data_IF_463659638828
#
_entry.id   IF_463659638828
#
_cell.length_a   1.000
_cell.length_b   1.000
_cell.length_c   1.000
_cell.angle_alpha   90.00
_cell.angle_beta   90.00
_cell.angle_gamma   90.00
#
_symmetry.space_group_name_H-M   'P 1'
#
loop_
_entity.id
_entity.type
_entity.pdbx_description
1 polymer ?
#
# COMPACT_ATOMS: atom_id res chain seq x y z
N UNK A 1 -7.10 -5.74 6.95
CA UNK A 1 -6.08 -4.79 7.51
C UNK A 1 -4.64 -5.58 6.23
N UNK A 2 -4.13 -6.62 6.61
CA UNK A 2 -3.30 -7.21 6.60
C UNK A 2 -2.62 -7.35 4.91
N UNK A 3 -3.67 -7.83 4.41
CA UNK A 3 -4.00 -7.97 3.28
C UNK A 3 -3.53 -6.52 2.03
N UNK A 4 -4.11 -4.93 2.64
CA UNK A 4 -3.72 -3.76 2.46
C UNK A 4 -2.42 -3.79 2.77
N UNK A 5 -1.62 -4.42 3.85
CA UNK A 5 -0.21 -3.90 3.71
C UNK A 5 0.19 -4.70 3.03
N UNK A 6 0.75 -6.11 2.46
CA UNK A 6 0.63 -6.68 1.12
C UNK A 6 0.31 -6.24 0.28
N UNK A 7 -0.56 -5.49 -0.33
CA UNK A 7 -1.12 -4.83 -1.25
C UNK A 7 0.36 -4.01 -1.53
N UNK A 8 -0.01 -2.71 -0.32
CA UNK A 8 1.34 -1.98 -0.54
C UNK A 8 2.48 -2.53 -0.70
N UNK A 9 3.31 -3.62 0.13
CA UNK A 9 4.42 -4.05 -0.25
C UNK A 9 5.06 -4.77 -1.65
N UNK A 10 3.80 -5.16 -2.75
CA UNK A 10 3.68 -5.47 -4.00
C UNK A 10 3.98 -3.96 -4.47
N UNK A 11 3.48 -3.09 -4.56
CA UNK A 11 3.29 -2.05 -5.43
C UNK A 11 4.26 -1.17 -4.99
N UNK A 12 4.72 -1.12 -3.85
CA UNK A 12 6.53 -0.80 -3.42
C UNK A 12 7.64 -1.52 -3.84
N UNK A 13 7.32 -2.40 -4.25
CA UNK A 13 8.47 -3.58 -5.11
C UNK A 13 9.34 -4.00 -3.72
N UNK A 14 8.69 -4.20 -2.71
CA UNK A 14 9.44 -5.30 -1.38
C UNK A 14 9.40 -4.16 -0.53
N UNK A 15 9.54 -2.71 -0.96
CA UNK A 15 9.72 -1.67 0.74
C UNK A 15 9.26 -1.68 1.97
N UNK A 16 9.63 -1.60 2.80
CA UNK A 16 9.36 -1.42 4.15
C UNK A 16 7.88 -0.76 4.13
N UNK A 17 6.96 -1.53 4.89
CA UNK A 17 5.82 -0.36 5.51
C UNK A 17 6.07 0.41 6.52
N UNK A 18 5.34 1.41 6.24
CA UNK A 18 5.39 2.66 7.78
C UNK A 18 7.16 3.28 6.98
N UNK A 19 7.70 3.53 6.09
CA UNK A 19 8.91 3.67 5.75
C UNK A 19 9.07 5.20 6.72
N UNK A 20 10.91 4.81 7.63
CA UNK A 20 11.39 6.04 8.24
C UNK A 20 10.75 6.29 9.57
N UNK A 21 9.33 4.89 9.92
CA UNK A 21 8.57 5.21 11.55
C UNK A 21 9.82 4.01 11.96
N UNK A 22 9.69 4.27 13.56
CA UNK A 22 10.12 3.49 14.47
C UNK A 22 8.95 2.47 14.67
N UNK A 23 9.35 0.87 14.59
CA UNK A 23 7.95 0.15 14.71
C UNK A 23 7.47 -0.23 15.89
N UNK A 24 8.42 0.50 16.79
CA UNK A 24 7.83 0.65 18.48
C UNK A 24 6.85 1.81 18.60
N UNK A 25 6.71 3.21 17.53
CA UNK A 25 5.85 4.10 17.65
C UNK A 25 4.24 3.72 16.42
N UNK A 26 4.17 2.68 15.77
CA UNK A 26 3.60 2.67 14.55
C UNK A 26 2.26 2.26 15.12
N UNK A 27 2.00 1.52 16.61
CA UNK A 27 0.65 0.69 17.06
C UNK A 27 0.14 2.69 17.65
N UNK A 28 1.23 3.47 18.02
CA UNK A 28 0.41 5.55 18.81
C UNK A 28 0.41 6.04 17.43
N UNK A 29 0.68 6.09 16.15
CA UNK A 29 0.25 6.46 15.26
C UNK A 29 -0.77 6.22 14.42
N UNK A 30 -1.19 4.71 14.45
CA UNK A 30 -2.57 4.57 14.08
C UNK A 30 -3.86 4.30 14.76
N UNK A 31 -3.35 4.34 15.88
CA UNK A 31 -4.56 4.93 17.32
C UNK A 31 -4.92 6.58 16.60
N UNK A 32 -3.75 7.58 16.29
CA UNK A 32 -4.23 8.66 16.18
C UNK A 32 -5.09 9.03 14.62
N UNK A 33 -5.09 7.82 14.11
CA UNK A 33 -5.78 7.91 12.42
C UNK A 33 -4.56 7.82 11.51
N UNK A 34 -3.63 7.47 11.86
CA UNK A 34 -2.62 7.85 10.85
C UNK A 34 -2.28 6.21 9.73
N UNK A 35 -1.91 6.57 8.56
CA UNK A 35 -2.23 5.40 7.78
C UNK A 35 -0.92 5.75 6.61
N UNK A 36 -0.13 4.97 5.88
CA UNK A 36 0.85 5.01 5.32
C UNK A 36 0.07 5.73 4.05
N UNK A 37 0.30 7.03 3.59
CA UNK A 37 0.22 7.92 2.28
C UNK A 37 0.42 6.98 1.16
N UNK A 38 -0.86 7.40 0.07
CA UNK A 38 -0.55 7.05 -1.06
C UNK A 38 0.89 7.07 -1.73
N UNK A 39 1.72 6.24 -1.94
CA UNK A 39 2.63 6.66 -2.82
C UNK A 39 2.80 7.78 -4.52
N UNK A 40 3.83 7.94 -5.03
CA UNK A 40 3.46 8.87 -6.01
C UNK A 40 2.67 7.94 -6.99
N UNK A 41 3.93 7.19 -6.99
CA UNK A 41 3.87 5.88 -8.34
C UNK A 41 2.56 5.22 -8.43
N UNK A 42 1.53 5.39 -7.40
CA UNK A 42 0.26 4.54 -7.36
C UNK A 42 -1.10 5.40 -7.33
N UNK A 43 -1.95 4.98 -8.40
CA UNK A 43 -2.87 5.44 -8.68
C UNK A 43 -3.89 5.50 -7.48
N UNK A 44 -4.74 6.49 -7.61
CA UNK A 44 -5.84 6.53 -6.72
C UNK A 44 -6.83 5.52 -6.39
N UNK A 45 -7.28 4.78 -7.19
CA UNK A 45 -8.16 3.43 -7.53
C UNK A 45 -7.42 2.54 -6.51
N UNK A 46 -6.39 2.01 -6.89
CA UNK A 46 -5.54 1.36 -6.52
C UNK A 46 -5.34 1.42 -4.79
N UNK A 47 -4.91 2.58 -4.33
CA UNK A 47 -4.56 3.06 -3.49
C UNK A 47 -5.77 2.83 -2.16
N UNK A 48 -7.04 3.05 -2.46
CA UNK A 48 -8.21 3.06 -2.05
C UNK A 48 -8.59 1.96 -1.94
N UNK A 49 -8.21 1.04 -2.49
CA UNK A 49 -8.51 -0.48 -1.87
C UNK A 49 -7.50 -0.93 -1.03
N UNK A 50 -5.91 -0.37 -0.68
CA UNK A 50 -5.17 0.04 0.54
C UNK A 50 -5.76 0.31 1.69
N UNK A 51 -6.42 1.48 1.62
CA UNK A 51 -6.62 2.31 2.70
C UNK A 51 -8.25 1.85 3.07
N UNK A 52 -9.05 1.22 2.45
CA UNK A 52 -10.48 0.37 2.50
C UNK A 52 -10.06 -0.73 3.65
N UNK A 53 -8.95 -1.65 3.47
CA UNK A 53 -8.29 -2.65 3.95
C UNK A 53 -7.86 -1.95 5.90
N UNK A 54 -7.50 -0.95 5.86
CA UNK A 54 -7.22 -0.09 7.05
C UNK A 54 -8.14 0.69 7.62
N UNK A 55 -9.43 0.72 7.18
CA UNK A 55 -10.31 1.10 8.28
C UNK A 55 -10.59 0.75 10.21
N UNK A 56 -10.71 1.77 10.45
CA UNK A 56 -10.43 1.51 12.28
C UNK A 56 -11.06 0.84 12.53
N UNK A 57 -12.39 0.76 12.45
CA UNK A 57 -13.13 -0.17 12.34
C UNK A 57 -13.25 -1.54 11.68
N UNK A 58 -13.41 -2.31 12.30
CA UNK A 58 -13.04 -3.95 11.65
C UNK A 58 -14.57 -4.23 10.25
N UNK A 59 -15.36 -3.39 10.58
CA UNK A 59 -16.90 -4.04 10.30
C UNK A 59 -17.06 -3.09 8.65
N UNK A 60 -16.13 -1.77 8.51
CA UNK A 60 -16.27 -1.42 7.65
C UNK A 60 -14.97 -1.88 6.23
N UNK A 61 -14.44 -2.09 6.76
CA UNK A 61 -13.38 -3.19 6.03
C UNK A 61 -13.80 -3.93 4.48
N UNK A 62 -13.80 -4.15 3.55
CA UNK A 62 -14.13 -5.00 2.75
C UNK A 62 -13.93 -6.33 2.92
N UNK A 63 -15.14 -7.76 2.98
CA UNK A 63 -14.70 -8.41 2.03
C UNK A 63 -13.26 -9.27 1.49
N UNK A 64 -12.72 -10.37 1.35
CA UNK A 64 -12.38 -10.56 -0.13
C UNK A 64 -13.10 -11.07 -0.70
N UNK A 65 -13.98 -11.59 -1.08
CA UNK A 65 -14.95 -11.39 -2.23
C UNK A 65 -14.96 -10.15 -2.98
N UNK A 66 -15.49 -9.04 -2.02
CA UNK A 66 -15.11 -7.94 -2.34
C UNK A 66 -14.28 -7.29 -3.19
N UNK A 67 -12.68 -8.08 -2.19
CA UNK A 67 -11.60 -6.97 -2.66
C UNK A 67 -11.07 -7.99 -4.29
N UNK A 68 -11.42 -9.44 -4.28
CA UNK A 68 -11.59 -10.19 -6.17
C UNK A 68 -12.32 -9.52 -6.36
N UNK A 69 -13.62 -9.07 -6.63
CA UNK A 69 -14.57 -8.62 -7.86
C UNK A 69 -13.90 -7.19 -7.83
N UNK A 70 -13.19 -6.18 -6.95
CA UNK A 70 -12.71 -4.96 -7.34
C UNK A 70 -11.53 -5.52 -7.75
N UNK A 71 -10.43 -6.11 -7.52
CA UNK A 71 -9.09 -6.28 -8.42
C UNK A 71 -9.52 -6.84 -9.75
N UNK A 72 -10.48 -7.71 -9.94
CA UNK A 72 -10.94 -8.45 -10.96
C UNK A 72 -11.65 -7.47 -12.20
N UNK A 73 -12.27 -6.27 -11.52
CA UNK A 73 -12.52 -5.17 -12.70
C UNK A 73 -11.73 -4.10 -13.07
N UNK A 74 -10.82 -3.82 -12.15
CA UNK A 74 -9.53 -2.99 -12.17
C UNK A 74 -8.86 -3.67 -13.28
N UNK A 75 -8.36 -5.21 -13.25
CA UNK A 75 -7.65 -5.86 -14.48
C UNK A 75 -8.29 -5.95 -15.92
N UNK A 76 -9.72 -5.88 -15.96
CA UNK A 76 -9.98 -6.08 -17.03
C UNK A 76 -9.96 -4.16 -17.86
N UNK A 77 -10.23 -3.51 -17.19
CA UNK A 77 -10.00 -2.04 -17.82
C UNK A 77 -8.61 -1.76 -18.19
N UNK A 78 -8.52 -2.33 -19.83
CA UNK A 78 -7.02 -2.44 -20.10
C UNK A 78 -6.39 -1.30 -20.89
N UNK A 79 -7.45 0.59 -20.88
CA UNK A 79 -6.84 1.71 -20.82
C UNK A 79 -6.12 2.03 -19.20
N UNK A 80 -6.37 1.60 -18.54
CA UNK A 80 -5.79 2.26 -17.15
C UNK A 80 -4.95 1.73 -16.73
N UNK A 81 -3.50 2.90 -17.02
CA UNK A 81 -1.74 2.52 -15.73
C UNK A 81 -2.54 2.63 -14.28
N UNK A 82 -2.89 1.72 -13.39
CA UNK A 82 -2.65 1.92 -12.15
C UNK A 82 -1.08 2.33 -11.18
N UNK A 83 -0.31 1.93 -12.25
CA UNK A 83 1.10 2.13 -11.60
C UNK A 83 2.47 2.89 -12.51
N UNK A 84 2.52 4.51 -12.17
CA UNK A 84 3.57 5.09 -12.78
C UNK A 84 4.77 4.79 -12.40
N UNK A 85 5.76 3.97 -12.94
CA UNK A 85 7.01 3.35 -12.07
C UNK A 85 8.12 4.61 -12.39
N UNK A 86 7.87 5.73 -13.35
CA UNK A 86 8.48 6.99 -13.59
C UNK A 86 8.59 7.65 -12.46
N UNK A 87 7.17 7.89 -11.59
CA UNK A 87 7.18 8.48 -10.18
C UNK A 87 7.51 7.72 -9.35
N UNK A 88 8.56 6.39 -8.93
CA UNK A 88 8.96 5.73 -8.09
C UNK A 88 9.98 5.89 -7.38
N UNK A 89 9.93 5.76 -6.22
CA UNK A 89 10.87 6.83 -5.27
C UNK A 89 11.56 5.34 -5.11
N UNK A 90 13.01 5.38 -5.88
CA UNK A 90 13.70 4.37 -5.98
C UNK A 90 14.57 4.52 -3.35
N UNK A 91 14.40 5.91 -3.37
CA UNK A 91 15.44 6.19 -1.99
C UNK A 91 14.36 5.93 -0.99
N UNK A 92 13.41 6.02 -1.02
CA UNK A 92 12.42 5.37 -0.04
C UNK A 92 11.43 4.10 0.39
N UNK A 93 11.85 3.59 -0.96
CA UNK A 93 11.39 2.32 -1.14
C UNK A 93 12.74 1.45 -1.39
N UNK A 94 13.78 1.64 -1.32
CA UNK A 94 14.98 0.93 -1.54
C UNK A 94 14.83 -0.51 -0.36
N UNK A 95 15.00 -1.78 -0.98
CA UNK A 95 15.00 -2.85 -0.05
C UNK A 95 16.59 -2.95 0.60
N UNK A 96 16.30 -3.25 2.13
CA UNK A 96 17.13 -3.02 2.92
C UNK A 96 18.65 -3.97 2.30
N UNK A 97 18.31 -5.00 1.77
CA UNK A 97 19.00 -5.68 1.01
C UNK A 97 19.82 -5.26 0.01
N UNK A 98 19.62 -4.42 -0.82
CA UNK A 98 20.06 -3.56 -1.96
C UNK A 98 21.32 -2.17 -1.06
N UNK A 99 21.22 -2.29 0.38
CA UNK A 99 21.81 -1.31 0.90
C UNK A 99 22.83 -1.49 1.32
N UNK A 100 23.15 -3.32 1.25
CA UNK A 100 23.88 -3.58 2.02
C UNK A 100 25.15 -4.14 1.27
N UNK A 101 24.65 -3.56 -0.10
CA UNK A 101 25.98 -4.13 -1.08
C UNK A 101 27.03 -3.02 -1.49
N UNK A 102 27.22 -2.24 -0.85
CA UNK A 102 28.19 -1.55 -0.67
C UNK A 102 29.39 -1.42 0.11
#
# INVERSE_FOLDING_TARGET
WSFGVVLYEIFTVGGSPYPGINGREIANKLQKGYRMPKPKHVDEQLYQIMFQCWQENPNDRPTFSKLKDTVTKMTQNNNEAYVNMKEYDTSLYANVDDLSME
#
